data_IF_052322150663
#
_entry.id   IF_052322150663
#
_cell.length_a   1.000
_cell.length_b   1.000
_cell.length_c   1.000
_cell.angle_alpha   90.00
_cell.angle_beta   90.00
_cell.angle_gamma   90.00
#
_symmetry.space_group_name_H-M   'P 1'
#
loop_
_entity.id
_entity.type
_entity.pdbx_description
1 polymer ?
#
# COMPACT_ATOMS: atom_id res chain seq x y z
N UNK A 1 -30.31 8.38 -54.04
CA UNK A 1 -30.79 7.42 -52.70
C UNK A 1 -29.96 8.10 -51.86
N UNK A 2 -30.99 9.48 -51.18
CA UNK A 2 -30.21 9.98 -50.07
C UNK A 2 -30.30 9.32 -48.78
N UNK A 3 -29.12 8.95 -47.96
CA UNK A 3 -29.40 8.27 -46.78
C UNK A 3 -29.51 9.79 -45.78
N UNK A 4 -30.86 10.26 -45.46
CA UNK A 4 -31.23 10.78 -44.06
C UNK A 4 -30.13 10.63 -42.99
N UNK A 5 -29.49 11.76 -42.17
CA UNK A 5 -29.00 11.68 -40.87
C UNK A 5 -29.43 11.22 -40.05
N UNK A 6 -29.18 10.16 -39.07
CA UNK A 6 -29.80 9.93 -37.49
C UNK A 6 -28.82 10.53 -37.08
N UNK A 7 -29.73 11.71 -36.30
CA UNK A 7 -29.00 12.56 -35.31
C UNK A 7 -28.95 11.79 -34.04
N UNK A 8 -27.90 10.95 -33.56
CA UNK A 8 -27.85 10.55 -32.65
C UNK A 8 -27.51 10.99 -31.28
N UNK A 9 -28.85 11.75 -31.25
CA UNK A 9 -29.44 12.83 -29.16
C UNK A 9 -28.58 11.74 -28.35
N UNK A 10 -27.10 11.63 -27.90
CA UNK A 10 -26.26 11.55 -26.38
C UNK A 10 -26.95 12.00 -25.08
N UNK A 11 -28.28 11.16 -24.63
CA UNK A 11 -29.04 11.44 -23.35
C UNK A 11 -27.56 11.47 -22.39
N UNK A 12 -27.08 12.84 -21.97
CA UNK A 12 -26.52 12.88 -20.70
C UNK A 12 -27.37 12.57 -19.48
N UNK A 13 -27.40 11.73 -19.18
CA UNK A 13 -28.63 11.58 -17.71
C UNK A 13 -27.59 11.55 -16.57
N UNK A 14 -27.91 12.39 -16.18
CA UNK A 14 -27.13 13.37 -15.01
C UNK A 14 -28.01 12.30 -13.65
N UNK A 15 -26.85 11.33 -13.64
CA UNK A 15 -27.44 10.55 -12.51
C UNK A 15 -26.53 11.07 -11.33
N UNK A 16 -26.96 11.90 -10.39
CA UNK A 16 -26.55 12.46 -9.13
C UNK A 16 -27.05 11.40 -8.28
N UNK A 17 -25.92 10.30 -8.21
CA UNK A 17 -26.40 9.13 -7.30
C UNK A 17 -25.99 10.09 -5.91
N UNK A 18 -26.88 10.47 -5.23
CA UNK A 18 -26.82 10.95 -3.91
C UNK A 18 -25.92 9.97 -3.24
N UNK A 19 -24.84 10.27 -2.80
CA UNK A 19 -24.03 8.84 -1.95
C UNK A 19 -24.93 8.73 -0.97
N UNK A 20 -25.04 7.56 0.10
CA UNK A 20 -25.45 7.69 1.29
C UNK A 20 -24.52 8.79 2.28
N UNK A 21 -25.07 9.68 2.70
CA UNK A 21 -24.40 10.67 3.80
C UNK A 21 -24.03 9.50 4.81
N UNK A 22 -23.62 9.00 5.11
CA UNK A 22 -23.46 8.06 6.73
C UNK A 22 -24.09 8.94 8.04
N UNK A 23 -25.17 9.26 7.47
CA UNK A 23 -25.56 9.75 8.48
C UNK A 23 -25.18 8.97 10.26
N UNK A 24 -24.18 8.92 10.76
CA UNK A 24 -23.50 8.22 11.85
C UNK A 24 -24.96 8.45 12.82
N UNK A 25 -25.83 7.80 13.33
CA UNK A 25 -26.98 7.95 13.88
C UNK A 25 -26.13 8.18 15.04
N UNK A 26 -26.30 9.19 15.68
CA UNK A 26 -26.14 10.36 17.12
C UNK A 26 -27.07 10.19 17.90
N UNK A 27 -26.49 9.38 18.83
CA UNK A 27 -27.65 8.62 20.07
C UNK A 27 -26.56 9.05 21.22
N UNK A 28 -26.31 10.41 21.08
CA UNK A 28 -25.46 11.74 21.73
C UNK A 28 -26.00 13.00 21.09
N UNK A 29 -26.97 14.04 22.17
CA UNK A 29 -27.05 15.47 21.32
C UNK A 29 -26.00 16.86 21.55
N UNK A 30 -24.52 15.68 21.14
CA UNK A 30 -23.34 16.62 21.05
C UNK A 30 -23.53 17.06 19.97
N UNK A 31 -23.24 18.33 19.65
CA UNK A 31 -22.61 18.81 18.11
C UNK A 31 -20.93 18.26 18.04
N UNK A 32 -20.74 17.72 16.66
CA UNK A 32 -19.26 17.29 16.93
C UNK A 32 -18.44 18.53 16.64
N UNK A 33 -17.36 18.93 17.39
CA UNK A 33 -16.41 19.74 16.81
C UNK A 33 -16.19 20.39 15.35
N UNK A 34 -16.52 21.41 14.97
CA UNK A 34 -16.51 21.94 13.75
C UNK A 34 -14.91 21.66 13.12
N UNK A 35 -14.00 21.40 13.95
CA UNK A 35 -12.44 20.97 13.07
C UNK A 35 -12.24 19.45 13.00
N UNK A 36 -13.26 18.65 13.58
CA UNK A 36 -13.39 16.97 13.19
C UNK A 36 -14.50 17.42 12.08
N UNK A 37 -15.36 18.16 11.73
CA UNK A 37 -16.47 17.97 10.68
C UNK A 37 -15.81 18.28 9.61
N UNK A 38 -14.90 19.24 9.66
CA UNK A 38 -14.07 19.75 8.66
C UNK A 38 -13.09 18.82 7.83
N UNK A 39 -12.35 17.94 8.93
CA UNK A 39 -11.76 17.19 8.68
C UNK A 39 -12.22 15.81 8.44
N UNK A 40 -13.17 15.29 8.55
CA UNK A 40 -14.05 14.11 8.04
C UNK A 40 -14.51 14.41 6.45
N UNK A 41 -15.52 15.92 6.13
CA UNK A 41 -15.21 16.70 4.79
C UNK A 41 -14.31 16.38 3.74
N UNK A 42 -13.18 16.95 4.30
CA UNK A 42 -11.56 16.32 3.71
C UNK A 42 -11.34 15.23 3.52
N UNK A 43 -11.38 14.43 4.59
CA UNK A 43 -11.54 12.88 4.19
C UNK A 43 -11.94 11.95 2.95
N UNK A 44 -13.52 12.30 3.42
CA UNK A 44 -14.36 11.75 2.48
C UNK A 44 -13.68 12.36 0.99
N UNK A 45 -13.78 14.01 0.49
CA UNK A 45 -13.33 14.10 -0.56
C UNK A 45 -12.39 13.28 -1.50
N UNK A 46 -11.20 13.45 -0.42
CA UNK A 46 -10.11 12.56 -0.49
C UNK A 46 -10.23 11.19 -1.24
N UNK A 47 -11.06 10.36 -0.10
CA UNK A 47 -11.25 8.97 -0.93
C UNK A 47 -12.41 8.83 -2.31
N UNK A 48 -13.21 9.78 -1.95
CA UNK A 48 -13.84 9.67 -3.33
C UNK A 48 -13.56 10.00 -4.21
N UNK A 49 -12.32 11.20 -4.47
CA UNK A 49 -11.47 11.43 -5.74
C UNK A 49 -10.71 10.21 -5.93
N UNK A 50 -10.06 9.63 -4.82
CA UNK A 50 -9.46 8.33 -4.98
C UNK A 50 -9.67 7.06 -5.81
N UNK A 51 -11.05 7.04 -4.98
CA UNK A 51 -12.50 5.71 -5.89
C UNK A 51 -12.68 6.33 -7.23
N UNK A 52 -12.86 7.14 -7.50
CA UNK A 52 -13.22 7.97 -8.77
C UNK A 52 -11.97 7.35 -9.59
N UNK A 53 -10.52 8.28 -9.34
CA UNK A 53 -9.50 7.51 -10.17
C UNK A 53 -9.51 5.96 -10.76
N UNK A 54 -9.53 5.31 -9.38
CA UNK A 54 -9.41 3.78 -9.53
C UNK A 54 -10.64 3.22 -10.59
N UNK A 55 -11.40 3.61 -10.41
CA UNK A 55 -12.78 3.30 -11.10
C UNK A 55 -12.30 3.66 -12.95
N UNK A 56 -11.96 5.21 -13.17
CA UNK A 56 -11.23 5.17 -14.58
C UNK A 56 -10.28 4.65 -14.99
N UNK A 57 -9.55 4.38 -14.14
CA UNK A 57 -8.44 2.67 -14.82
C UNK A 57 -9.21 1.41 -14.78
N UNK A 58 -9.94 1.08 -14.68
CA UNK A 58 -10.88 0.10 -14.54
C UNK A 58 -11.81 -0.24 -15.84
N UNK A 59 -12.42 0.82 -16.03
CA UNK A 59 -13.29 1.29 -17.03
C UNK A 59 -12.24 1.52 -18.66
N UNK A 60 -11.49 2.46 -18.30
CA UNK A 60 -10.34 2.52 -19.49
C UNK A 60 -9.39 0.86 -19.91
N UNK A 61 -9.69 -0.48 -18.32
CA UNK A 61 -9.14 -1.56 -18.79
C UNK A 61 -9.86 -2.30 -19.57
N UNK A 62 -11.25 -2.22 -19.12
CA UNK A 62 -13.13 -2.43 -19.77
C UNK A 62 -12.88 -2.87 -21.09
N UNK A 63 -12.58 -1.54 -21.43
CA UNK A 63 -13.11 -0.83 -23.10
C UNK A 63 -11.61 -1.42 -23.92
N UNK A 64 -10.62 -1.54 -23.56
CA UNK A 64 -9.74 -2.19 -24.01
C UNK A 64 -9.44 -3.86 -24.18
N UNK A 65 -10.42 -4.46 -22.93
CA UNK A 65 -10.36 -5.56 -23.36
C UNK A 65 -11.61 -5.87 -24.29
N UNK A 66 -12.54 -5.05 -24.07
CA UNK A 66 -13.91 -5.34 -24.76
C UNK A 66 -13.01 -5.03 -26.58
N UNK A 67 -12.45 -4.04 -26.68
CA UNK A 67 -11.95 -3.54 -28.40
C UNK A 67 -10.95 -4.76 -28.71
N UNK A 68 -10.63 -5.54 -27.87
CA UNK A 68 -9.53 -6.74 -28.25
C UNK A 68 -10.39 -8.05 -28.55
N UNK A 69 -11.70 -8.26 -27.77
CA UNK A 69 -12.23 -9.48 -27.58
C UNK A 69 -11.48 -10.35 -26.86
N UNK A 70 -11.52 -9.94 -25.58
CA UNK A 70 -10.96 -10.99 -24.39
C UNK A 70 -11.96 -11.04 -23.34
N UNK A 71 -12.88 -12.04 -23.56
CA UNK A 71 -14.08 -12.24 -22.73
C UNK A 71 -13.64 -12.78 -21.32
N UNK A 72 -12.93 -13.63 -21.56
CA UNK A 72 -12.23 -13.55 -19.43
C UNK A 72 -11.82 -12.13 -18.91
N UNK A 73 -11.08 -11.55 -19.59
CA UNK A 73 -10.66 -10.23 -18.73
C UNK A 73 -11.88 -9.40 -18.57
N UNK A 74 -12.90 -9.01 -19.70
CA UNK A 74 -13.74 -8.57 -19.68
C UNK A 74 -14.91 -8.89 -18.39
N UNK A 75 -15.14 -10.29 -18.58
CA UNK A 75 -15.64 -10.49 -16.76
C UNK A 75 -15.08 -10.49 -15.55
N UNK A 76 -13.68 -10.65 -15.89
CA UNK A 76 -12.70 -10.21 -14.76
C UNK A 76 -13.30 -8.80 -14.14
N UNK A 77 -12.69 -7.81 -15.34
CA UNK A 77 -12.87 -6.62 -14.72
C UNK A 77 -14.23 -6.02 -14.27
N UNK A 78 -15.30 -6.66 -14.73
CA UNK A 78 -16.54 -6.26 -14.31
C UNK A 78 -16.99 -6.38 -12.95
N UNK A 79 -16.37 -7.98 -12.70
CA UNK A 79 -16.53 -8.57 -11.50
C UNK A 79 -15.59 -7.57 -10.15
N UNK A 80 -14.52 -6.97 -10.59
CA UNK A 80 -14.22 -6.22 -9.80
C UNK A 80 -14.13 -4.71 -9.69
N UNK A 81 -14.93 -4.30 -10.49
CA UNK A 81 -15.56 -3.28 -10.78
C UNK A 81 -16.73 -3.37 -9.60
N UNK A 82 -17.30 -4.15 -10.02
CA UNK A 82 -19.03 -4.49 -8.73
C UNK A 82 -18.29 -4.52 -7.20
N UNK A 83 -17.85 -5.67 -7.08
CA UNK A 83 -16.85 -5.84 -6.05
C UNK A 83 -16.46 -4.18 -5.40
N UNK A 84 -15.31 -3.60 -5.96
CA UNK A 84 -15.28 -2.31 -5.88
C UNK A 84 -15.79 -1.48 -5.44
N UNK A 85 -17.50 -0.99 -6.33
CA UNK A 85 -18.35 -0.60 -5.70
C UNK A 85 -19.22 -0.53 -4.64
N UNK A 86 -19.32 -2.21 -4.61
CA UNK A 86 -19.99 -2.73 -3.78
C UNK A 86 -19.73 -2.76 -1.96
N UNK A 87 -18.74 -3.63 -2.46
CA UNK A 87 -17.79 -4.14 -1.22
C UNK A 87 -16.54 -3.23 -1.05
N UNK A 88 -16.21 -2.65 -1.52
CA UNK A 88 -14.99 -1.99 -1.83
C UNK A 88 -13.37 -2.54 -1.76
N UNK A 89 -14.07 -4.00 -2.06
CA UNK A 89 -12.31 -4.71 -2.59
C UNK A 89 -11.69 -4.24 -3.96
N UNK A 90 -10.34 -3.92 -3.28
CA UNK A 90 -9.15 -3.40 -4.38
C UNK A 90 -9.53 -4.31 -5.57
N UNK A 91 -9.26 -3.58 -6.42
CA UNK A 91 -8.98 -4.35 -7.99
C UNK A 91 -7.60 -5.31 -8.30
N UNK A 92 -7.64 -6.16 -8.65
CA UNK A 92 -6.15 -6.76 -9.06
C UNK A 92 -5.56 -6.45 -10.19
N UNK A 93 -6.82 -6.50 -11.50
CA UNK A 93 -6.24 -6.07 -12.73
C UNK A 93 -5.55 -4.89 -13.28
N UNK A 94 -5.66 -3.70 -12.05
CA UNK A 94 -5.04 -2.14 -11.93
C UNK A 94 -4.33 -1.87 -10.86
N UNK A 95 -2.93 -1.44 -10.95
CA UNK A 95 -2.75 -0.62 -9.78
C UNK A 95 -3.34 -0.03 -8.98
N UNK A 96 -3.60 -0.96 -7.40
CA UNK A 96 -4.30 0.05 -6.72
C UNK A 96 -3.23 1.03 -5.57
N UNK A 97 -2.37 1.01 -5.72
CA UNK A 97 -1.50 1.71 -4.91
C UNK A 97 -1.87 3.19 -4.87
N UNK A 98 -1.80 3.64 -5.81
CA UNK A 98 -2.54 5.71 -6.13
C UNK A 98 -3.56 5.44 -4.61
N UNK A 99 -4.76 4.64 -4.90
CA UNK A 99 -5.92 4.65 -4.08
C UNK A 99 -5.53 4.34 -2.51
N UNK A 100 -4.44 3.65 -2.21
CA UNK A 100 -4.04 2.96 -0.90
C UNK A 100 -3.28 4.34 -0.12
N UNK A 101 -2.20 4.74 -0.94
CA UNK A 101 -1.45 5.60 -0.50
C UNK A 101 -2.21 6.94 0.18
N UNK A 102 -3.08 7.32 -1.02
CA UNK A 102 -4.29 8.66 -0.81
C UNK A 102 -4.97 8.62 0.55
N UNK A 103 -5.43 7.05 0.70
CA UNK A 103 -6.44 6.74 1.74
C UNK A 103 -5.47 6.64 3.04
N UNK A 104 -4.85 6.39 3.34
CA UNK A 104 -3.84 6.43 4.55
C UNK A 104 -3.42 7.49 4.43
N UNK A 105 -2.88 8.36 3.78
CA UNK A 105 -2.93 10.03 3.92
C UNK A 105 -4.05 10.65 4.52
N UNK A 106 -5.27 10.23 4.19
CA UNK A 106 -6.44 10.79 4.34
C UNK A 106 -6.89 10.65 5.65
N UNK A 107 -6.76 9.16 6.09
CA UNK A 107 -6.72 8.79 7.45
C UNK A 107 -5.75 9.03 8.72
N UNK A 108 -4.54 9.59 8.25
CA UNK A 108 -3.50 10.17 9.06
C UNK A 108 -4.54 11.42 9.61
N UNK A 109 -4.14 12.34 8.43
CA UNK A 109 -4.33 13.55 8.52
C UNK A 109 -5.91 13.70 9.51
N UNK A 110 -6.56 12.97 9.56
CA UNK A 110 -7.98 12.81 10.36
C UNK A 110 -7.58 12.32 11.63
N UNK A 111 -7.15 11.68 11.93
CA UNK A 111 -6.08 10.74 13.27
C UNK A 111 -5.53 12.48 13.79
N UNK A 112 -4.87 13.17 13.09
CA UNK A 112 -4.03 14.02 13.54
C UNK A 112 -5.08 15.20 14.02
N UNK A 113 -6.34 15.02 13.57
CA UNK A 113 -7.47 16.16 13.89
C UNK A 113 -8.05 15.99 15.12
N UNK A 114 -8.41 14.50 15.58
CA UNK A 114 -9.11 13.80 16.22
C UNK A 114 -7.99 13.80 17.75
N UNK A 115 -6.41 13.87 17.54
CA UNK A 115 -5.52 14.00 18.44
C UNK A 115 -5.62 15.48 18.46
N UNK A 116 -5.52 16.63 17.93
CA UNK A 116 -5.78 17.52 18.99
C UNK A 116 -6.44 18.26 19.33
N UNK A 117 -7.99 17.70 18.74
CA UNK A 117 -9.30 18.25 19.65
C UNK A 117 -9.69 17.66 21.02
N UNK A 118 -9.00 15.81 21.20
CA UNK A 118 -8.40 15.07 22.42
C UNK A 118 -7.85 15.80 23.36
N UNK A 119 -6.79 16.05 22.68
CA UNK A 119 -5.97 16.91 23.87
C UNK A 119 -6.54 18.41 23.92
N UNK A 120 -7.31 19.19 23.24
CA UNK A 120 -8.11 20.66 23.66
C UNK A 120 -8.82 19.99 25.31
N UNK A 121 -9.93 18.83 24.51
CA UNK A 121 -11.12 19.02 25.47
C UNK A 121 -10.62 17.89 27.01
N UNK A 122 -9.02 17.80 27.01
CA UNK A 122 -8.65 17.11 27.85
C UNK A 122 -7.89 18.23 28.78
N UNK A 123 -7.63 19.18 28.10
CA UNK A 123 -7.56 20.45 28.64
C UNK A 123 -8.06 21.41 29.73
N UNK A 124 -9.69 21.48 28.56
CA UNK A 124 -10.46 21.83 29.19
C UNK A 124 -11.23 21.20 30.34
N UNK A 125 -10.97 20.18 30.20
CA UNK A 125 -12.23 19.55 31.46
C UNK A 125 -12.86 18.81 30.66
N UNK A 126 -13.20 18.33 29.87
CA UNK A 126 -13.90 18.33 28.88
C UNK A 126 -14.00 16.46 28.57
N UNK A 127 -13.25 15.79 29.68
CA UNK A 127 -12.36 14.69 30.13
C UNK A 127 -14.05 13.39 29.21
N UNK A 128 -15.21 13.12 28.89
CA UNK A 128 -16.35 12.28 28.19
C UNK A 128 -16.42 12.96 27.09
N UNK A 129 -16.44 13.92 25.98
CA UNK A 129 -16.52 14.33 24.83
C UNK A 129 -14.79 13.69 24.18
N UNK A 130 -13.92 14.19 24.98
CA UNK A 130 -12.49 13.53 24.91
C UNK A 130 -12.10 12.07 24.72
N UNK A 131 -13.11 10.97 25.49
CA UNK A 131 -13.15 10.07 25.22
C UNK A 131 -14.27 9.15 24.39
N UNK A 132 -15.51 9.53 24.08
CA UNK A 132 -16.10 9.62 22.86
C UNK A 132 -15.48 9.94 21.63
N UNK A 133 -14.54 10.90 21.35
CA UNK A 133 -14.02 11.39 20.54
C UNK A 133 -12.68 10.16 19.97
N UNK A 134 -12.14 9.54 20.92
CA UNK A 134 -10.93 8.73 20.89
C UNK A 134 -11.35 7.19 20.73
N UNK A 135 -13.16 6.78 21.02
CA UNK A 135 -14.05 5.28 20.57
C UNK A 135 -14.35 5.71 19.03
N UNK A 136 -14.66 6.58 18.62
CA UNK A 136 -15.01 7.49 17.36
C UNK A 136 -14.01 7.04 16.40
N UNK A 137 -12.77 8.00 16.61
CA UNK A 137 -11.37 7.54 15.58
C UNK A 137 -10.73 5.92 15.99
N UNK A 138 -10.88 5.46 16.89
CA UNK A 138 -10.71 3.80 16.87
C UNK A 138 -11.63 2.78 16.31
N UNK A 139 -13.00 3.06 16.66
CA UNK A 139 -13.88 2.83 15.36
C UNK A 139 -13.47 2.80 13.59
N UNK A 140 -13.00 3.74 13.32
CA UNK A 140 -12.65 4.59 12.22
C UNK A 140 -11.68 3.80 11.48
N UNK A 141 -10.33 4.01 12.65
CA UNK A 141 -9.36 2.98 12.72
C UNK A 141 -9.53 1.11 12.42
N UNK A 142 -10.64 0.50 13.45
CA UNK A 142 -11.25 -0.59 13.29
C UNK A 142 -11.97 -0.85 11.65
N UNK A 143 -12.73 0.17 11.10
CA UNK A 143 -12.80 -0.33 9.80
C UNK A 143 -11.80 -0.92 9.12
N UNK A 144 -12.27 -2.19 8.45
CA UNK A 144 -11.15 -2.67 7.18
C UNK A 144 -11.13 -2.13 6.22
N UNK A 145 -9.90 -1.59 6.43
CA UNK A 145 -8.97 -1.09 5.63
C UNK A 145 -9.25 -2.19 4.24
N UNK A 146 -10.36 -1.72 3.86
CA UNK A 146 -10.50 -2.79 2.27
C UNK A 146 -9.15 -2.77 1.43
N UNK A 147 -7.87 -2.31 1.69
CA UNK A 147 -6.54 -2.61 1.15
C UNK A 147 -7.07 -4.49 1.11
N UNK A 148 -6.79 -4.78 -0.19
CA UNK A 148 -6.03 -6.25 0.16
C UNK A 148 -4.84 -6.16 1.21
N UNK A 149 -4.73 -5.98 2.15
CA UNK A 149 -4.09 -6.66 3.17
C UNK A 149 -3.59 -8.29 2.69
N UNK A 150 -2.85 -8.04 1.99
CA UNK A 150 -1.88 -9.42 1.73
C UNK A 150 -1.34 -9.64 3.00
N UNK A 151 -1.79 -10.53 3.65
CA UNK A 151 -1.19 -10.69 4.68
C UNK A 151 0.52 -11.03 4.19
N UNK A 152 1.23 -10.93 5.24
CA UNK A 152 2.71 -11.40 4.98
C UNK A 152 3.14 -12.03 4.13
N UNK A 153 3.47 -12.28 3.14
CA UNK A 153 4.04 -13.51 2.53
C UNK A 153 4.89 -14.56 3.90
N UNK A 154 4.41 -15.89 3.63
CA UNK A 154 5.22 -16.74 3.80
C UNK A 154 6.15 -16.81 3.18
N UNK A 155 7.87 -16.04 3.23
CA UNK A 155 8.37 -16.80 2.23
C UNK A 155 9.71 -17.95 3.09
N UNK A 156 10.48 -18.53 1.90
CA UNK A 156 11.13 -19.77 2.42
C UNK A 156 12.85 -19.39 1.58
N UNK A 157 13.47 -19.10 1.52
CA UNK A 157 14.95 -18.75 0.76
C UNK A 157 15.62 -19.94 0.33
N UNK A 158 15.40 -20.48 -0.35
CA UNK A 158 16.44 -21.89 -1.17
C UNK A 158 17.63 -21.99 -1.22
N UNK A 159 18.08 -20.79 -2.28
CA UNK A 159 19.70 -20.42 -2.64
C UNK A 159 19.58 -18.96 -2.36
N UNK A 160 20.93 -18.67 -2.63
CA UNK A 160 21.63 -17.27 -2.57
C UNK A 160 21.76 -16.35 -1.58
N UNK A 161 20.57 -16.55 -0.51
CA UNK A 161 20.75 -16.20 0.91
C UNK A 161 20.70 -17.01 1.84
N UNK A 162 21.10 -17.11 3.32
CA UNK A 162 20.79 -17.64 3.88
C UNK A 162 19.29 -17.38 4.39
N UNK A 163 19.13 -18.32 5.25
CA UNK A 163 17.78 -18.23 6.00
C UNK A 163 17.42 -16.79 6.88
N UNK A 164 16.14 -17.11 6.88
CA UNK A 164 15.48 -15.63 7.87
C UNK A 164 16.31 -15.58 8.88
N UNK A 165 16.88 -14.85 9.18
CA UNK A 165 17.66 -14.61 10.75
C UNK A 165 17.33 -13.41 11.60
N UNK A 166 17.37 -12.78 12.70
CA UNK A 166 16.64 -11.77 13.24
C UNK A 166 17.77 -10.27 12.88
N UNK A 167 17.06 -9.13 12.66
CA UNK A 167 17.19 -8.15 12.51
C UNK A 167 17.18 -7.00 13.42
N UNK A 168 18.34 -6.55 13.85
CA UNK A 168 18.64 -5.77 14.60
C UNK A 168 19.97 -5.28 14.88
N UNK A 169 20.10 -4.23 15.55
CA UNK A 169 21.79 -3.20 15.37
C UNK A 169 22.42 -4.49 16.00
N UNK A 170 23.62 -3.68 15.21
CA UNK A 170 25.24 -4.68 15.55
C UNK A 170 25.26 -6.28 14.77
N UNK A 171 24.09 -6.63 14.20
CA UNK A 171 24.09 -8.00 13.18
C UNK A 171 24.43 -7.72 11.89
N UNK A 172 25.14 -8.37 11.57
CA UNK A 172 25.91 -8.60 10.18
C UNK A 172 24.87 -8.44 8.96
N UNK A 173 25.34 -7.70 8.37
CA UNK A 173 24.15 -6.89 6.74
C UNK A 173 24.46 -8.01 5.76
N UNK A 174 25.63 -8.47 5.24
CA UNK A 174 26.05 -9.05 4.06
C UNK A 174 27.08 -10.20 4.58
N UNK A 175 27.19 -11.34 4.29
CA UNK A 175 27.79 -12.71 4.44
C UNK A 175 29.19 -12.70 4.79
N UNK A 176 29.76 -12.00 3.48
CA UNK A 176 30.86 -12.02 2.89
C UNK A 176 31.65 -10.13 3.90
N UNK A 177 31.05 -10.14 4.05
CA UNK A 177 31.46 -8.25 5.00
C UNK A 177 31.39 -7.86 6.21
N UNK A 178 32.13 -7.49 6.54
CA UNK A 178 32.02 -7.05 8.62
C UNK A 178 31.11 -6.15 8.58
N UNK A 179 30.28 -5.41 7.84
CA UNK A 179 29.05 -4.20 7.66
C UNK A 179 27.91 -5.12 8.35
N UNK A 180 27.87 -4.17 9.42
CA UNK A 180 26.61 -4.49 10.48
C UNK A 180 24.85 -3.41 10.68
N UNK A 181 24.09 -3.88 10.38
CA UNK A 181 22.80 -3.00 10.47
C UNK A 181 23.20 -2.39 12.03
N UNK A 182 22.52 -0.80 11.48
CA UNK A 182 22.82 0.10 12.72
C UNK A 182 21.33 0.90 12.48
N UNK A 183 21.09 1.93 13.56
CA UNK A 183 20.29 2.87 13.32
C UNK A 183 18.85 2.02 13.56
N UNK A 184 18.10 0.85 13.50
CA UNK A 184 17.07 0.15 13.09
C UNK A 184 15.75 1.07 14.16
N UNK A 185 14.89 1.81 13.33
CA UNK A 185 13.75 1.91 14.53
C UNK A 185 13.57 0.96 15.39
N UNK A 186 12.51 1.92 16.39
CA UNK A 186 11.62 0.85 17.33
C UNK A 186 10.55 0.09 16.62
N UNK A 187 9.85 1.14 15.87
CA UNK A 187 8.77 1.24 15.19
C UNK A 187 9.43 0.51 13.93
N UNK A 188 10.16 -0.12 13.31
CA UNK A 188 10.80 -0.78 12.65
C UNK A 188 9.90 -1.95 12.03
N UNK A 189 9.17 -2.35 10.88
CA UNK A 189 7.98 -3.25 11.32
C UNK A 189 8.92 -4.81 10.70
N UNK A 190 9.89 -4.52 10.30
CA UNK A 190 10.59 -6.24 10.47
C UNK A 190 11.96 -6.39 11.37
N UNK A 191 10.94 -8.01 11.56
CA UNK A 191 12.08 -8.21 12.30
C UNK A 191 12.95 -9.53 11.82
N UNK A 192 12.97 -9.90 10.89
CA UNK A 192 13.93 -11.03 10.29
C UNK A 192 14.51 -10.08 8.69
N UNK A 193 15.53 -10.74 8.60
CA UNK A 193 16.06 -10.48 7.24
C UNK A 193 17.22 -11.78 6.24
N UNK A 194 17.09 -11.90 5.23
CA UNK A 194 17.91 -13.20 4.52
C UNK A 194 19.01 -12.52 4.01
N UNK A 195 20.35 -12.68 5.16
CA UNK A 195 21.39 -12.14 5.11
C UNK A 195 21.97 -12.81 3.13
N UNK A 196 22.62 -11.94 2.50
CA UNK A 196 22.37 -12.39 1.29
C UNK A 196 24.02 -12.83 1.43
N UNK A 197 24.50 -13.92 0.51
CA UNK A 197 25.67 -14.69 0.21
C UNK A 197 26.56 -13.52 -0.75
N UNK A 198 27.85 -12.80 -0.16
CA UNK A 198 28.24 -12.37 -1.28
C UNK A 198 29.39 -12.92 -2.03
N UNK A 199 29.90 -13.98 -2.01
CA UNK A 199 30.80 -14.65 -3.11
C UNK A 199 29.68 -15.15 -4.25
N UNK A 200 29.70 -14.49 -5.70
CA UNK A 200 29.14 -14.81 -6.61
C UNK A 200 28.05 -14.28 -7.37
N UNK A 201 27.88 -14.13 -8.62
CA UNK A 201 26.22 -13.59 -9.26
C UNK A 201 25.36 -14.55 -9.17
N UNK A 202 25.44 -15.23 -8.29
CA UNK A 202 24.22 -16.21 -8.06
C UNK A 202 22.55 -15.29 -7.69
N UNK A 203 21.88 -15.19 -8.11
CA UNK A 203 20.31 -14.89 -7.99
C UNK A 203 20.17 -15.58 -6.39
N UNK A 204 18.43 -14.61 -5.96
CA UNK A 204 18.24 -15.56 -4.34
C UNK A 204 17.09 -16.24 -5.01
N UNK A 205 16.89 -17.65 -5.02
CA UNK A 205 16.10 -18.15 -5.27
C UNK A 205 15.32 -18.64 -3.98
N UNK A 206 14.14 -18.00 -4.07
CA UNK A 206 12.57 -18.32 -2.87
C UNK A 206 11.79 -18.67 -3.31
N UNK A 207 10.52 -19.34 -2.44
CA UNK A 207 9.50 -19.59 -2.71
C UNK A 207 8.65 -19.09 -1.24
N UNK A 208 7.86 -18.65 -2.32
CA UNK A 208 6.73 -17.81 -1.57
C UNK A 208 5.48 -18.64 -1.68
N UNK A 209 5.22 -19.16 -0.22
CA UNK A 209 4.19 -20.61 0.31
C UNK A 209 2.80 -19.72 0.33
N UNK A 210 2.72 -18.73 1.10
CA UNK A 210 1.53 -17.94 1.18
C UNK A 210 1.13 -16.42 -0.06
N UNK A 211 0.14 -16.59 -0.73
CA UNK A 211 0.13 -15.12 -1.42
C UNK A 211 0.20 -13.71 -0.59
N UNK A 212 0.94 -13.01 -0.90
CA UNK A 212 1.00 -12.23 0.39
C UNK A 212 2.22 -10.57 -0.50
N UNK A 213 2.08 -9.90 0.75
CA UNK A 213 3.10 -8.50 0.52
C UNK A 213 4.97 -9.62 0.88
N UNK A 214 5.77 -9.39 -0.40
CA UNK A 214 6.82 -9.69 -0.30
C UNK A 214 7.77 -8.63 0.28
N UNK A 215 8.66 -8.15 0.95
CA UNK A 215 9.79 -7.03 0.91
C UNK A 215 11.14 -7.23 0.62
N UNK A 216 11.89 -6.55 0.09
CA UNK A 216 13.03 -6.04 0.27
C UNK A 216 14.11 -5.37 0.25
N UNK A 217 15.01 -5.36 1.29
CA UNK A 217 15.92 -3.91 0.85
C UNK A 217 16.93 -3.56 0.33
N UNK A 218 17.15 -2.61 -0.60
CA UNK A 218 18.24 -2.81 -1.73
C UNK A 218 18.98 -1.04 -1.59
N UNK A 219 20.56 -1.74 -1.47
CA UNK A 219 21.54 -0.92 -1.03
C UNK A 219 21.73 0.59 -2.30
N UNK A 220 20.91 1.52 -2.19
CA UNK A 220 21.47 2.69 -3.41
C UNK A 220 22.86 3.40 -3.70
N UNK A 221 23.80 2.59 -3.58
CA UNK A 221 25.08 2.36 -3.98
C UNK A 221 25.22 2.74 -5.88
N UNK A 222 24.76 2.16 -6.21
CA UNK A 222 24.01 2.31 -7.98
C UNK A 222 22.86 2.44 -8.01
N UNK A 223 21.92 4.13 -8.24
CA UNK A 223 20.95 4.13 -7.98
C UNK A 223 20.17 4.18 -9.37
N UNK A 224 20.87 4.45 -10.59
CA UNK A 224 20.44 3.96 -12.58
C UNK A 224 19.84 2.19 -12.04
N UNK A 225 20.92 1.41 -11.53
CA UNK A 225 20.66 0.32 -11.38
C UNK A 225 19.04 -0.36 -10.51
N UNK A 226 19.58 0.41 -9.72
CA UNK A 226 18.24 0.12 -8.75
C UNK A 226 16.63 0.66 -9.32
N UNK A 227 16.69 1.59 -10.19
CA UNK A 227 15.47 2.25 -10.16
C UNK A 227 15.07 1.36 -11.39
N UNK A 228 16.06 1.03 -12.66
CA UNK A 228 15.80 0.09 -13.68
C UNK A 228 15.16 -1.37 -13.28
N UNK A 229 15.86 -1.63 -11.83
CA UNK A 229 15.44 -2.92 -11.41
C UNK A 229 13.85 -2.90 -10.73
N UNK A 230 13.64 -1.57 -9.69
CA UNK A 230 12.69 -2.01 -9.04
C UNK A 230 11.22 -1.30 -10.51
N UNK A 231 11.73 -0.61 -11.51
CA UNK A 231 10.84 -0.64 -12.61
C UNK A 231 10.21 -2.00 -13.19
N UNK A 232 11.34 -2.81 -13.69
CA UNK A 232 11.40 -4.26 -14.12
C UNK A 232 10.46 -5.14 -13.44
N UNK A 233 10.88 -5.44 -12.59
CA UNK A 233 9.90 -5.69 -11.23
C UNK A 233 8.97 -5.46 -10.71
N UNK A 234 8.54 -3.99 -10.88
CA UNK A 234 7.37 -3.56 -10.38
C UNK A 234 7.27 -3.58 -8.93
N UNK A 235 8.12 -2.95 -7.91
CA UNK A 235 8.51 -3.14 -6.66
C UNK A 235 8.26 -1.64 -6.31
N UNK A 236 7.34 -1.17 -5.22
CA UNK A 236 7.08 -0.29 -4.75
C UNK A 236 7.93 0.24 -3.62
N UNK A 237 8.50 1.36 -3.42
CA UNK A 237 8.93 2.20 -2.42
C UNK A 237 7.60 1.98 -0.98
N UNK A 238 8.41 1.64 0.14
CA UNK A 238 7.51 1.31 1.29
C UNK A 238 7.79 2.83 1.99
N UNK A 239 9.15 3.75 2.07
CA UNK A 239 9.29 4.97 2.87
C UNK A 239 10.23 4.10 3.89
N UNK A 240 10.31 3.23 4.09
CA UNK A 240 11.15 2.87 5.41
C UNK A 240 13.01 2.85 4.76
N UNK A 241 14.02 2.95 5.56
CA UNK A 241 14.86 2.91 5.13
C UNK A 241 15.87 2.40 6.59
N UNK A 242 16.80 1.34 6.17
CA UNK A 242 17.87 0.81 6.81
C UNK A 242 19.12 1.62 6.96
N UNK A 243 20.11 1.62 7.84
CA UNK A 243 21.59 1.87 7.62
C UNK A 243 22.55 0.80 8.21
N UNK A 244 23.88 0.87 7.81
CA UNK A 244 24.66 0.00 7.81
C UNK A 244 26.40 0.63 8.11
N UNK A 245 27.25 0.07 8.71
CA UNK A 245 28.45 0.58 9.06
C UNK A 245 29.37 0.90 7.72
N UNK A 246 28.59 -0.27 6.74
CA UNK A 246 29.52 0.29 5.20
C UNK A 246 30.10 2.19 5.10
N UNK A 247 31.15 2.14 4.94
CA UNK A 247 32.36 3.37 4.81
C UNK A 247 31.46 4.39 3.96
N UNK A 248 30.58 3.54 2.96
CA UNK A 248 29.77 4.74 2.02
C UNK A 248 28.66 5.49 2.78
N UNK A 249 28.02 4.98 3.78
CA UNK A 249 27.33 5.39 4.87
C UNK A 249 25.74 5.45 4.12
N UNK A 250 25.40 4.73 2.76
CA UNK A 250 24.77 5.05 1.72
C UNK A 250 23.20 4.44 2.64
N UNK A 251 22.09 4.99 3.14
CA UNK A 251 20.94 3.91 3.00
C UNK A 251 20.82 2.81 2.25
N UNK A 252 19.91 1.89 2.78
CA UNK A 252 19.00 1.02 1.92
C UNK A 252 17.78 0.98 2.22
N UNK A 253 17.05 1.66 1.22
CA UNK A 253 16.05 1.57 0.63
C UNK A 253 14.66 0.26 1.03
N UNK A 254 13.71 0.24 1.42
CA UNK A 254 13.06 -1.08 1.42
C UNK A 254 11.57 -0.80 0.43
N UNK A 255 11.34 -2.01 -0.32
CA UNK A 255 10.70 -2.01 -1.68
C UNK A 255 9.43 -2.98 -1.22
N UNK A 256 8.14 -2.84 -1.84
CA UNK A 256 7.29 -3.91 -1.20
C UNK A 256 6.83 -4.79 -2.65
N UNK A 257 6.41 -5.75 -2.76
CA UNK A 257 5.26 -6.27 -3.79
C UNK A 257 4.60 -6.82 -3.38
N UNK A 258 3.38 -7.46 -3.95
CA UNK A 258 2.13 -8.27 -4.04
C UNK A 258 2.90 -9.94 -4.98
N UNK A 259 3.11 -10.85 -3.96
CA UNK A 259 3.53 -11.80 -5.12
C UNK A 259 2.64 -13.20 -4.40
N UNK A 260 2.20 -13.76 -5.55
CA UNK A 260 1.10 -15.22 -5.31
C UNK A 260 2.36 -16.34 -4.51
N UNK A 261 1.59 -17.58 -4.04
CA UNK A 261 2.59 -18.95 -3.98
C UNK A 261 2.79 -19.10 -5.22
N UNK A 262 4.69 -19.42 -5.26
CA UNK A 262 5.28 -19.72 -6.49
C UNK A 262 6.96 -20.02 -5.90
N UNK A 263 7.73 -20.50 -7.06
CA UNK A 263 8.97 -19.90 -6.55
C UNK A 263 9.07 -18.91 -7.81
N UNK A 264 10.31 -18.04 -7.22
CA UNK A 264 10.64 -16.59 -7.54
C UNK A 264 12.57 -16.88 -7.80
N UNK A 265 12.89 -16.08 -8.49
CA UNK A 265 14.11 -15.73 -8.88
C UNK A 265 14.23 -14.33 -8.59
N UNK A 266 15.38 -13.93 -7.85
CA UNK A 266 15.89 -12.12 -7.85
C UNK A 266 17.21 -12.03 -8.58
N UNK A 267 17.55 -11.58 -9.23
CA UNK A 267 18.53 -11.25 -9.82
C UNK A 267 19.47 -10.31 -8.93
N UNK A 268 20.59 -10.21 -8.81
CA UNK A 268 21.75 -9.16 -8.43
C UNK A 268 21.87 -8.21 -8.92
N UNK A 269 21.12 -6.85 -8.20
CA UNK A 269 21.15 -5.62 -8.86
C UNK A 269 22.68 -5.37 -8.84
N UNK A 270 23.42 -5.26 -7.50
CA UNK A 270 24.52 -4.52 -7.26
C UNK A 270 25.62 -5.77 -6.05
N UNK A 271 26.01 -4.93 -5.89
CA UNK A 271 27.82 -6.39 -4.85
C UNK A 271 26.06 -6.44 -3.52
N UNK A 272 25.26 -5.48 -3.29
CA UNK A 272 24.95 -6.29 -1.76
C UNK A 272 23.44 -7.17 -2.30
N UNK A 273 23.26 -6.67 -3.38
CA UNK A 273 21.95 -8.03 -3.58
C UNK A 273 20.69 -7.18 -3.07
N UNK A 274 19.38 -7.45 -3.39
CA UNK A 274 18.21 -7.26 -2.81
C UNK A 274 18.70 -8.11 -1.61
N UNK A 275 17.51 -7.99 -0.42
CA UNK A 275 17.66 -8.81 1.22
C UNK A 275 16.13 -8.93 1.59
N UNK A 276 15.78 -10.05 1.12
CA UNK A 276 14.67 -10.64 1.85
C UNK A 276 14.61 -9.93 3.32
N UNK A 277 13.18 -9.33 3.25
CA UNK A 277 12.76 -8.88 4.84
C UNK A 277 11.54 -9.87 5.59
N UNK A 278 11.06 -10.10 6.92
CA UNK A 278 9.95 -10.65 6.89
C UNK A 278 9.38 -9.59 7.98
N UNK A 279 8.12 -8.95 8.24
CA UNK A 279 8.02 -9.28 9.28
C UNK A 279 8.03 -9.86 10.59
#
# INVERSE_FOLDING_TARGET
>A
MDVKHLHSTFFLLLWLNTCPVYIFAADSDKVPDPEIIAAKEVFEENIDSAKKHLLERLETKLEFAQRRGELELVESVVKEIEAFKGKGILPTVVPADGYVTTFERALTQLENAYDQVVRRYVREGLLDDARYLQDEIKKIKALPSNHPTYANAEIVVKSGASSLQNLKNGVRAFSDRSYKWVDIPDDFPFKQFAQVQGEGTKPIHFQVKTPGVVYIALSNEHPTRVTAFIREYEWAPTGFRLNHTAKTGKPVDVFMRNMDAGEYHMPRVNFSGPTLLSP
#
